data_IF_839839418077
#
_entry.id   IF_839839418077
#
_cell.length_a   1.000
_cell.length_b   1.000
_cell.length_c   1.000
_cell.angle_alpha   90.00
_cell.angle_beta   90.00
_cell.angle_gamma   90.00
#
_symmetry.space_group_name_H-M   'P 1'
#
loop_
_entity.id
_entity.type
_entity.pdbx_description
1 polymer ?
#
# COMPACT_ATOMS: atom_id res chain seq x y z
N UNK A 1 4.21 -16.93 15.98
CA UNK A 1 4.34 -15.46 16.34
C UNK A 1 5.60 -14.91 14.88
N UNK A 2 4.83 -13.82 14.23
CA UNK A 2 5.84 -13.23 13.00
C UNK A 2 7.23 -13.30 13.40
N UNK A 3 8.17 -13.99 12.58
CA UNK A 3 9.87 -13.39 13.82
C UNK A 3 10.18 -12.23 12.45
N UNK A 4 9.01 -11.08 12.09
CA UNK A 4 9.45 -10.13 11.13
C UNK A 4 8.76 -8.95 11.69
N UNK A 5 9.29 -7.58 11.85
CA UNK A 5 8.87 -6.68 12.58
C UNK A 5 7.60 -6.05 11.45
N UNK A 6 6.61 -5.68 12.46
CA UNK A 6 5.19 -5.68 11.51
C UNK A 6 4.10 -4.23 12.16
N UNK A 7 3.77 -3.61 11.80
CA UNK A 7 2.89 -2.33 12.29
C UNK A 7 1.31 -2.51 11.54
N UNK A 8 0.70 -2.00 12.18
CA UNK A 8 -0.74 -2.41 11.68
C UNK A 8 -1.44 -0.88 11.79
N UNK A 9 -2.03 0.09 11.00
CA UNK A 9 -2.50 0.91 11.45
C UNK A 9 -3.68 1.28 10.46
N UNK A 10 -4.88 1.67 11.63
CA UNK A 10 -5.94 1.60 10.98
C UNK A 10 -6.94 3.34 10.88
N UNK A 11 -7.58 3.67 9.86
CA UNK A 11 -7.80 5.31 9.59
C UNK A 11 -9.50 4.77 9.34
N UNK A 12 -9.99 6.33 9.81
CA UNK A 12 -11.39 6.00 9.55
C UNK A 12 -11.81 7.36 8.23
N UNK A 13 -12.87 6.83 7.56
CA UNK A 13 -13.38 7.97 6.64
C UNK A 13 -13.26 9.85 7.30
N UNK A 14 -12.59 9.93 7.00
CA UNK A 14 -12.71 11.18 6.81
C UNK A 14 -13.89 12.73 6.46
N UNK A 15 -14.92 11.68 5.70
CA UNK A 15 -15.65 12.23 4.78
C UNK A 15 -15.12 12.53 3.06
N UNK A 16 -13.99 12.78 3.30
CA UNK A 16 -13.19 12.96 1.52
C UNK A 16 -12.61 11.36 1.18
N UNK A 17 -11.45 11.26 1.77
CA UNK A 17 -10.97 9.63 1.67
C UNK A 17 -11.62 8.88 2.78
N UNK A 18 -12.04 7.45 1.98
CA UNK A 18 -12.48 7.15 2.51
C UNK A 18 -11.85 5.91 3.50
N UNK A 19 -10.51 6.37 3.51
CA UNK A 19 -9.72 5.20 3.90
C UNK A 19 -10.56 3.38 3.77
N UNK A 20 -10.01 2.47 5.26
CA UNK A 20 -10.86 1.27 4.89
C UNK A 20 -10.73 0.57 6.19
N UNK A 21 -11.67 -0.13 6.33
CA UNK A 21 -11.89 -1.20 7.85
C UNK A 21 -10.12 -1.99 7.86
N UNK A 22 -9.74 -2.53 7.24
CA UNK A 22 -8.53 -3.01 6.62
C UNK A 22 -7.45 -2.65 7.13
N UNK A 23 -6.56 -2.89 7.91
CA UNK A 23 -5.40 -2.39 8.27
C UNK A 23 -4.09 -2.28 7.38
N UNK A 24 -3.58 -0.75 7.24
CA UNK A 24 -2.64 -0.67 6.47
C UNK A 24 -1.36 -1.77 7.30
N UNK A 25 -0.76 -2.51 6.07
CA UNK A 25 0.58 -3.45 7.15
C UNK A 25 1.69 -2.57 6.54
N UNK A 26 2.70 -2.21 7.70
CA UNK A 26 4.06 -1.78 7.44
C UNK A 26 4.95 -2.86 8.18
N UNK A 27 5.51 -2.91 7.01
CA UNK A 27 7.14 -4.64 7.25
C UNK A 27 8.24 -3.23 7.44
N UNK A 28 8.63 -3.60 8.23
CA UNK A 28 10.60 -2.60 7.95
C UNK A 28 11.41 -3.74 7.97
N UNK A 29 12.19 -2.92 7.14
CA UNK A 29 13.55 -3.37 7.16
C UNK A 29 13.41 -5.30 6.90
N UNK A 30 12.67 -5.61 6.04
CA UNK A 30 12.10 -7.30 5.13
C UNK A 30 13.35 -7.26 4.09
N UNK A 31 13.75 -6.57 3.51
CA UNK A 31 14.90 -6.99 2.51
C UNK A 31 16.39 -6.33 2.62
N UNK A 32 17.27 -7.43 2.90
CA UNK A 32 18.63 -7.19 2.88
C UNK A 32 19.10 -7.86 2.37
N UNK A 33 19.41 -6.96 1.10
CA UNK A 33 20.42 -7.28 -0.51
C UNK A 33 20.64 -6.16 -1.12
N UNK A 34 21.59 -6.33 -1.76
CA UNK A 34 22.20 -4.73 -2.70
C UNK A 34 20.98 -4.28 -3.03
N UNK A 35 20.32 -5.02 -4.20
CA UNK A 35 19.49 -4.08 -4.69
C UNK A 35 18.00 -4.91 -4.19
N UNK A 36 17.24 -3.86 -3.42
CA UNK A 36 16.05 -4.13 -2.94
C UNK A 36 14.94 -3.77 -3.96
N UNK A 37 14.63 -2.96 -5.05
CA UNK A 37 14.16 -2.56 -5.96
C UNK A 37 13.96 -4.11 -6.61
N UNK A 38 14.75 -4.69 -6.96
CA UNK A 38 14.79 -6.48 -7.63
C UNK A 38 14.11 -7.30 -6.91
N UNK A 39 14.78 -7.39 -5.54
CA UNK A 39 14.09 -8.01 -4.70
C UNK A 39 12.31 -7.88 -4.31
N UNK A 40 12.25 -6.81 -4.27
CA UNK A 40 10.85 -6.50 -3.97
C UNK A 40 10.01 -7.04 -4.93
N UNK A 41 10.26 -6.66 -6.60
CA UNK A 41 9.69 -6.96 -7.56
C UNK A 41 9.48 -8.17 -7.98
N UNK A 42 10.27 -8.94 -7.68
CA UNK A 42 10.21 -10.73 -7.93
C UNK A 42 9.52 -11.30 -6.59
N UNK A 43 9.53 -10.71 -5.52
CA UNK A 43 8.69 -11.40 -4.43
C UNK A 43 7.49 -10.70 -4.54
N UNK A 44 6.81 -9.51 -5.29
CA UNK A 44 5.27 -9.41 -5.47
C UNK A 44 5.20 -10.56 -6.74
N UNK A 45 5.69 -10.40 -7.50
CA UNK A 45 5.58 -11.41 -8.71
C UNK A 45 5.73 -12.82 -8.04
N UNK A 46 6.07 -13.11 -7.67
CA UNK A 46 6.16 -14.70 -6.83
C UNK A 46 5.01 -15.05 -6.11
N UNK A 47 4.05 -13.81 -5.21
CA UNK A 47 3.26 -13.68 -4.58
C UNK A 47 1.80 -13.49 -5.49
N UNK A 48 2.02 -13.42 -6.54
CA UNK A 48 0.94 -13.03 -7.32
C UNK A 48 0.49 -11.52 -7.52
N UNK A 49 0.95 -10.32 -7.07
CA UNK A 49 0.90 -9.01 -6.92
C UNK A 49 2.00 -8.27 -7.94
N UNK A 50 1.21 -8.19 -9.42
CA UNK A 50 1.74 -7.91 -10.29
C UNK A 50 1.22 -6.59 -11.06
N UNK A 51 1.35 -6.06 -12.06
CA UNK A 51 1.56 -5.07 -13.06
C UNK A 51 2.24 -3.82 -12.35
N UNK A 52 3.76 -4.31 -11.81
CA UNK A 52 4.18 -4.18 -11.08
C UNK A 52 5.20 -2.51 -12.29
N UNK A 53 5.54 -1.43 -11.56
CA UNK A 53 6.46 -0.32 -11.64
C UNK A 53 7.31 0.03 -10.87
N UNK A 54 8.54 1.07 -10.75
CA UNK A 54 9.43 1.63 -10.15
C UNK A 54 9.40 2.91 -10.32
N UNK A 55 9.12 4.01 -9.29
CA UNK A 55 9.13 5.30 -9.61
C UNK A 55 8.87 6.13 -8.27
N UNK A 56 8.58 6.96 -8.53
CA UNK A 56 8.02 7.50 -6.57
C UNK A 56 6.50 7.74 -6.42
N UNK A 57 6.47 8.08 -5.43
CA UNK A 57 4.71 7.99 -4.92
C UNK A 57 4.34 9.58 -5.30
N UNK A 58 3.24 9.72 -5.71
CA UNK A 58 2.72 11.20 -6.15
C UNK A 58 2.86 12.13 -5.09
N UNK A 59 2.56 12.96 -5.33
CA UNK A 59 2.59 14.48 -3.63
C UNK A 59 1.28 14.84 -3.77
N UNK A 60 -0.17 14.48 -4.06
CA UNK A 60 -1.44 14.88 -3.94
C UNK A 60 -1.72 13.88 -3.51
N UNK A 61 -3.07 13.99 -2.36
CA UNK A 61 -3.64 12.71 -1.92
C UNK A 61 -4.23 12.13 -2.83
N UNK A 62 -4.26 10.94 -2.84
CA UNK A 62 -4.85 10.21 -3.59
C UNK A 62 -5.16 8.54 -3.58
N UNK A 63 -6.24 7.48 -3.79
CA UNK A 63 -6.61 6.71 -3.20
C UNK A 63 -6.90 5.84 -5.19
N UNK A 64 -7.10 4.48 -4.09
CA UNK A 64 -7.23 3.46 -5.71
C UNK A 64 -9.06 2.73 -5.05
N UNK A 65 -9.54 2.77 -5.70
CA UNK A 65 -11.55 2.17 -4.95
C UNK A 65 -11.25 0.89 -5.79
N UNK A 66 -10.70 0.35 -6.76
CA UNK A 66 -10.66 -0.87 -7.22
C UNK A 66 -9.59 -1.88 -7.15
N UNK A 67 -8.63 -1.23 -6.45
CA UNK A 67 -7.75 -2.74 -5.93
C UNK A 67 -6.83 -2.15 -4.78
N UNK A 68 -6.57 -3.16 -3.88
CA UNK A 68 -4.90 -2.88 -2.80
C UNK A 68 -3.83 -2.80 -3.79
N UNK A 69 -2.94 -1.87 -2.92
CA UNK A 69 -1.93 -1.72 -3.54
C UNK A 69 -0.06 -2.36 -2.60
N UNK A 70 0.93 -2.61 -2.82
CA UNK A 70 1.82 -3.05 -2.45
C UNK A 70 3.22 -2.00 -2.81
N UNK A 71 3.73 -0.93 -1.88
CA UNK A 71 4.71 -0.65 -2.12
C UNK A 71 6.14 -0.95 -1.28
N UNK A 72 7.17 -1.17 -2.29
CA UNK A 72 8.16 -2.00 -1.48
C UNK A 72 9.51 -0.35 -1.73
N UNK A 73 9.98 0.09 -0.51
CA UNK A 73 10.86 1.18 -1.33
C UNK A 73 12.18 0.48 -1.60
N UNK A 74 12.55 0.52 -2.73
CA UNK A 74 13.74 0.29 -3.34
C UNK A 74 15.21 0.85 -3.03
N UNK A 75 15.14 2.16 -2.80
CA UNK A 75 16.33 3.14 -2.81
C UNK A 75 15.87 4.09 -1.68
N UNK A 76 16.65 4.74 -1.34
CA UNK A 76 16.51 6.19 -0.60
C UNK A 76 15.81 6.32 0.56
N UNK A 77 14.79 7.32 1.06
CA UNK A 77 13.73 7.11 1.99
C UNK A 77 12.83 8.03 1.54
N UNK A 78 11.65 8.27 1.78
CA UNK A 78 10.14 9.36 1.60
C UNK A 78 9.33 9.15 2.74
N UNK A 79 8.85 10.09 3.05
CA UNK A 79 8.11 10.65 4.11
C UNK A 79 6.85 10.83 3.77
N UNK A 80 5.62 9.73 3.62
CA UNK A 80 4.33 9.64 3.12
C UNK A 80 3.37 10.15 4.28
N UNK A 81 2.10 10.67 3.93
CA UNK A 81 1.20 11.47 4.89
C UNK A 81 0.15 10.22 3.69
N UNK A 82 -0.46 9.10 5.08
CA UNK A 82 -1.63 7.92 5.17
C UNK A 82 -2.53 7.87 5.87
N UNK A 83 -3.66 7.89 5.47
CA UNK A 83 -4.87 8.11 5.78
C UNK A 83 -5.39 9.12 6.14
N UNK A 84 -5.32 10.20 4.66
CA UNK A 84 -5.87 11.20 4.71
C UNK A 84 -5.84 12.79 5.50
N UNK A 85 -5.98 13.82 5.62
CA UNK A 85 -5.30 14.75 6.80
C UNK A 85 -5.39 14.71 8.28
N UNK A 86 -6.41 13.97 8.50
CA UNK A 86 -6.54 12.91 9.70
C UNK A 86 -6.14 11.52 9.75
N UNK A 87 -4.70 11.49 8.98
CA UNK A 87 -4.18 10.30 8.90
C UNK A 87 -2.78 10.53 9.63
N UNK A 88 -1.29 9.63 9.24
CA UNK A 88 0.05 9.86 9.80
C UNK A 88 0.99 10.06 9.18
N UNK A 89 1.82 10.68 9.09
CA UNK A 89 3.00 10.89 8.62
C UNK A 89 4.33 10.21 9.01
N UNK A 90 4.30 8.84 8.07
CA UNK A 90 5.47 7.86 8.37
C UNK A 90 6.57 7.95 6.97
N UNK A 91 7.90 8.25 7.88
CA UNK A 91 8.97 7.73 7.24
C UNK A 91 8.99 6.55 6.66
N UNK A 92 9.48 5.93 5.41
CA UNK A 92 9.83 4.55 5.56
C UNK A 92 11.40 4.59 4.39
N UNK A 93 12.31 3.71 4.35
CA UNK A 93 13.20 3.72 3.91
C UNK A 93 13.99 2.08 3.16
N UNK A 94 14.31 2.51 1.92
CA UNK A 94 14.88 1.27 1.59
C UNK A 94 14.84 -0.28 2.61
N UNK A 95 14.16 -1.25 2.02
CA UNK A 95 14.03 -2.38 2.79
C UNK A 95 12.41 -2.56 3.67
N UNK A 96 11.96 -1.34 3.82
CA UNK A 96 10.26 -1.45 3.95
C UNK A 96 9.56 -1.74 2.89
N UNK A 97 8.59 -2.11 3.69
CA UNK A 97 7.27 -2.38 2.43
C UNK A 97 5.90 -1.81 3.41
N UNK A 98 4.71 -0.97 2.53
CA UNK A 98 3.31 -0.92 3.02
C UNK A 98 2.81 -1.91 2.30
N UNK A 99 1.60 -2.38 2.60
CA UNK A 99 0.82 -3.11 2.22
C UNK A 99 -1.00 -2.03 2.49
N UNK A 100 -1.27 -1.43 1.22
CA UNK A 100 -1.89 -0.34 1.62
C UNK A 100 -3.73 -0.81 1.08
N UNK A 101 -4.79 -0.91 1.91
CA UNK A 101 -6.28 -1.31 1.33
C UNK A 101 -6.62 -0.32 0.64
N UNK A 102 -7.50 -0.80 -0.47
CA UNK A 102 -8.44 0.47 -1.13
C UNK A 102 -9.07 1.13 -0.33
N UNK A 103 -8.91 2.19 -1.26
CA UNK A 103 -9.80 3.47 -0.38
C UNK A 103 -8.95 4.51 0.45
N UNK A 104 -7.53 3.72 1.09
CA UNK A 104 -6.49 4.53 1.84
C UNK A 104 -5.87 5.78 1.24
N UNK A 105 -6.05 6.70 1.46
CA UNK A 105 -5.18 7.95 1.05
C UNK A 105 -4.02 7.64 1.53
N UNK A 106 -3.28 8.24 0.27
CA UNK A 106 -1.65 8.48 0.46
C UNK A 106 -1.27 9.11 -0.58
N UNK A 107 0.08 10.17 0.00
CA UNK A 107 0.89 10.86 -0.88
C UNK A 107 2.20 11.21 -0.47
N UNK A 108 3.36 11.83 -1.51
CA UNK A 108 4.46 11.86 -0.63
C UNK A 108 4.83 13.53 -0.55
N UNK A 109 5.21 13.62 0.85
CA UNK A 109 5.98 14.93 1.04
C UNK A 109 7.08 15.13 0.73
N UNK A 110 7.14 16.63 0.04
CA UNK A 110 8.13 16.95 -1.54
C UNK A 110 9.54 17.15 -0.33
N UNK A 111 10.07 16.14 -1.24
CA UNK A 111 11.46 16.28 -0.59
C UNK A 111 12.51 16.21 -1.91
N UNK A 112 14.02 17.07 -1.72
CA UNK A 112 15.42 16.80 -2.87
C UNK A 112 15.83 15.76 -3.27
N UNK A 113 16.32 14.73 -2.01
CA UNK A 113 16.73 13.34 -2.15
C UNK A 113 15.58 12.57 -3.15
N UNK A 114 16.54 11.80 -3.91
CA UNK A 114 15.90 10.80 -4.57
C UNK A 114 15.71 9.93 -3.79
N UNK A 115 14.55 8.89 -4.46
CA UNK A 115 13.66 7.77 -3.74
C UNK A 115 13.78 6.83 -4.79
N UNK A 116 13.34 5.69 -5.01
CA UNK A 116 12.68 4.52 -6.03
C UNK A 116 11.54 3.30 -4.77
N UNK A 117 10.52 3.54 -5.70
CA UNK A 117 9.09 2.53 -4.84
C UNK A 117 9.35 1.44 -5.99
N UNK A 118 8.66 1.12 -5.22
CA UNK A 118 8.27 -0.36 -6.44
C UNK A 118 7.21 -0.44 -6.38
N UNK A 119 6.40 -1.02 -6.88
CA UNK A 119 4.55 -1.05 -6.34
C UNK A 119 4.37 -2.33 -7.15
N UNK A 120 2.77 -2.69 -6.82
CA UNK A 120 2.47 -3.99 -7.18
C UNK A 120 0.95 -3.95 -6.71
N UNK A 121 0.22 -4.82 -7.40
CA UNK A 121 -1.32 -4.75 -7.40
C UNK A 121 -1.78 -6.59 -7.41
N UNK A 122 -2.81 -7.03 -6.62
CA UNK A 122 -3.54 -8.38 -6.90
C UNK A 122 -3.72 -8.63 -7.88
N UNK A 123 -3.33 -9.30 -8.53
CA UNK A 123 -3.47 -10.45 -10.07
C UNK A 123 -3.16 -8.90 -10.98
N UNK A 124 -2.36 -8.29 -10.51
CA UNK A 124 -2.15 -7.25 -11.90
C UNK A 124 -3.16 -6.42 -12.24
N UNK A 125 -4.02 -6.13 -10.93
CA UNK A 125 -5.38 -5.24 -11.45
C UNK A 125 -4.78 -4.32 -11.76
N UNK A 126 -5.36 -3.45 -12.85
CA UNK A 126 -5.06 -1.95 -13.71
C UNK A 126 -6.21 -0.73 -12.67
N UNK A 127 -5.20 -0.67 -11.65
CA UNK A 127 -5.62 0.63 -10.60
C UNK A 127 -6.09 1.65 -11.63
N UNK A 128 -7.31 2.33 -10.83
CA UNK A 128 -8.24 3.81 -10.99
C UNK A 128 -7.59 4.50 -10.09
N UNK A 129 -7.81 5.81 -10.39
CA UNK A 129 -7.06 6.98 -9.78
C UNK A 129 -8.32 8.09 -9.21
N UNK A 130 -8.72 8.19 -7.85
CA UNK A 130 -9.70 8.95 -7.05
C UNK A 130 -8.76 9.58 -5.93
N UNK A 131 -9.36 10.82 -5.77
CA UNK A 131 -8.77 11.83 -5.02
C UNK A 131 -10.02 12.14 -3.83
N UNK A 132 -10.99 11.58 -3.93
CA UNK A 132 -12.40 12.08 -3.04
C UNK A 132 -13.25 13.25 -3.32
N UNK A 133 -12.80 13.82 -4.18
CA UNK A 133 -13.54 15.02 -5.22
C UNK A 133 -14.27 14.31 -5.97
N UNK A 134 -14.70 13.22 -6.60
CA UNK A 134 -15.24 12.62 -7.55
C UNK A 134 -16.85 12.51 -6.97
N UNK A 135 -17.97 12.80 -8.02
CA UNK A 135 -19.19 13.07 -7.68
C UNK A 135 -20.31 11.71 -7.39
N UNK A 136 -19.67 10.61 -7.46
CA UNK A 136 -19.62 9.09 -7.49
C UNK A 136 -19.76 9.09 -5.77
N UNK A 137 -19.68 8.92 -5.30
CA UNK A 137 -18.83 8.77 -3.62
C UNK A 137 -19.48 7.18 -3.25
N UNK A 138 -20.46 7.26 -3.61
CA UNK A 138 -21.56 6.54 -2.77
C UNK A 138 -21.51 4.81 -3.47
N UNK A 139 -21.23 4.90 -5.04
CA UNK A 139 -20.13 4.02 -6.01
C UNK A 139 -19.00 3.70 -5.48
N UNK A 140 -18.02 4.74 -5.15
CA UNK A 140 -16.50 4.30 -4.94
C UNK A 140 -16.68 3.54 -3.67
N UNK A 141 -17.29 3.62 -2.40
CA UNK A 141 -17.57 2.89 -1.47
C UNK A 141 -18.02 1.40 -1.45
N UNK A 142 -18.79 1.76 -2.06
CA UNK A 142 -19.70 -0.12 -2.43
C UNK A 142 -18.28 -1.06 -3.46
N UNK A 143 -17.86 -0.19 -3.88
CA UNK A 143 -16.88 -0.32 -5.15
C UNK A 143 -15.34 -1.52 -3.93
N UNK A 144 -14.93 -0.36 -3.23
CA UNK A 144 -13.99 -0.63 -2.32
C UNK A 144 -14.81 -1.73 -1.50
N UNK A 145 -15.54 -2.05 -0.74
CA UNK A 145 -16.26 -2.86 -0.36
C UNK A 145 -16.43 -4.26 -0.71
N UNK A 146 -16.51 -4.33 -2.14
CA UNK A 146 -16.66 -5.28 -2.78
C UNK A 146 -15.34 -5.78 -3.41
N UNK A 147 -14.35 -5.47 -3.09
CA UNK A 147 -12.92 -6.22 -3.36
C UNK A 147 -13.00 -7.02 -2.63
N UNK A 148 -12.51 -8.49 -3.72
CA UNK A 148 -11.99 -9.73 -2.64
C UNK A 148 -10.87 -9.64 -1.94
N UNK A 149 -10.46 -10.42 -0.60
CA UNK A 149 -9.81 -10.31 0.10
C UNK A 149 -8.44 -11.17 -1.11
N UNK A 150 -7.28 -10.50 -0.74
CA UNK A 150 -6.57 -11.10 -1.64
C UNK A 150 -5.59 -12.73 -1.00
N UNK A 151 -5.50 -13.37 -1.49
CA UNK A 151 -5.23 -15.09 -1.42
C UNK A 151 -3.72 -15.18 -0.51
N UNK A 152 -3.48 -14.33 -1.02
CA UNK A 152 -1.48 -14.15 -0.37
C UNK A 152 -1.03 -12.69 -0.41
N UNK A 153 -0.29 -12.74 0.98
CA UNK A 153 0.87 -11.75 1.23
C UNK A 153 1.59 -11.42 0.19
N UNK A 154 2.04 -10.04 -0.03
CA UNK A 154 3.12 -9.88 -1.37
C UNK A 154 4.49 -10.43 -0.74
N UNK A 155 4.34 -10.24 0.05
CA UNK A 155 5.79 -10.32 1.04
C UNK A 155 5.84 -11.71 1.41
N UNK A 156 5.41 -12.60 2.34
CA UNK A 156 5.27 -13.86 2.96
C UNK A 156 4.36 -15.20 2.09
N UNK A 157 3.55 -14.25 1.03
CA UNK A 157 2.42 -15.39 0.34
C UNK A 157 1.32 -15.43 1.62
N UNK A 158 1.32 -17.04 1.71
CA UNK A 158 0.46 -17.32 2.58
C UNK A 158 0.91 -17.48 4.20
N UNK A 159 1.78 -17.01 4.26
CA UNK A 159 1.82 -17.13 6.05
C UNK A 159 2.67 -15.88 6.13
N UNK A 160 1.89 -14.57 5.28
CA UNK A 160 1.94 -12.85 5.96
C UNK A 160 0.88 -12.38 6.51
N UNK A 161 1.29 -11.54 7.27
CA UNK A 161 0.11 -10.66 8.57
C UNK A 161 -0.75 -10.91 7.50
N UNK A 162 -0.91 -10.25 6.11
CA UNK A 162 -2.29 -10.04 5.24
C UNK A 162 -2.92 -10.75 5.67
N UNK A 163 -2.89 -12.07 5.76
CA UNK A 163 -4.05 -13.41 5.91
C UNK A 163 -4.28 -13.39 7.31
N UNK A 164 -3.61 -12.87 8.20
CA UNK A 164 -3.80 -12.92 9.29
C UNK A 164 -4.71 -11.80 9.94
N UNK A 165 -4.55 -10.40 9.10
CA UNK A 165 -4.89 -8.86 9.76
C UNK A 165 -6.39 -8.65 8.90
N UNK A 166 -6.49 -9.16 7.79
CA UNK A 166 -7.28 -8.60 6.79
C UNK A 166 -8.34 -9.62 6.69
N UNK A 167 -9.44 -9.70 7.55
CA UNK A 167 -10.72 -10.26 7.63
C UNK A 167 -11.53 -9.68 7.17
N UNK A 168 -12.57 -10.69 6.60
CA UNK A 168 -13.97 -10.44 6.41
C UNK A 168 -14.88 -9.25 7.60
N UNK A 169 -15.58 -8.31 7.41
CA UNK A 169 -16.33 -7.61 8.67
C UNK A 169 -17.13 -8.75 9.18
#
# INVERSE_FOLDING_TARGET
MSDYPVRLLKFKDDGLIPNNSLPVIVYTQIADTQNKSEWFEQRFILNGWTNNWRDIVLSYDHFHSNTHEVLGIGKGQVTLQIGGNNGIRLTVRAGDALIIPAGVGHYSIPQKESYEVVGGYPNGTSWDMCTGAEDDRSEILQRIRNISLPTTDPIYGKNGELLKSWTAP
#
